data_IF_249614653651
#
_entry.id   IF_249614653651
#
_cell.length_a   1.000
_cell.length_b   1.000
_cell.length_c   1.000
_cell.angle_alpha   90.00
_cell.angle_beta   90.00
_cell.angle_gamma   90.00
#
_symmetry.space_group_name_H-M   'P 1'
#
loop_
_entity.id
_entity.type
_entity.pdbx_description
1 polymer ?
#
# COMPACT_ATOMS: atom_id res chain seq x y z
N UNK A 1 24.90 -2.33 -12.87
CA UNK A 1 24.71 -0.83 -12.33
C UNK A 1 23.28 -1.07 -11.94
N UNK A 2 22.66 -1.24 -10.38
CA UNK A 2 21.71 -0.74 -9.99
C UNK A 2 21.67 0.37 -8.95
N UNK A 3 21.07 1.93 -9.61
CA UNK A 3 20.93 2.45 -8.91
C UNK A 3 19.33 3.17 -8.38
N UNK A 4 18.48 1.76 -7.54
CA UNK A 4 17.36 1.83 -7.18
C UNK A 4 17.05 2.35 -6.09
N UNK A 5 17.90 2.91 -5.20
CA UNK A 5 18.04 3.35 -3.60
C UNK A 5 17.11 3.98 -3.53
N UNK A 6 16.44 5.09 -4.26
CA UNK A 6 15.94 6.16 -3.70
C UNK A 6 14.04 5.18 -2.95
N UNK A 7 13.38 4.64 -3.82
CA UNK A 7 11.93 4.14 -3.24
C UNK A 7 12.24 2.97 -1.97
N UNK A 8 13.12 1.98 -2.21
CA UNK A 8 12.47 0.84 -1.49
C UNK A 8 13.27 1.41 0.06
N UNK A 9 14.57 1.62 0.18
CA UNK A 9 14.94 2.86 1.59
C UNK A 9 13.61 3.16 1.99
N UNK A 10 13.03 4.23 1.50
CA UNK A 10 11.89 4.90 1.71
C UNK A 10 10.70 4.58 2.30
N UNK A 11 10.55 3.38 1.49
CA UNK A 11 9.05 1.82 1.86
C UNK A 11 9.44 1.07 3.02
N UNK A 12 10.82 0.66 3.33
CA UNK A 12 11.75 0.42 4.34
C UNK A 12 11.45 1.50 5.68
N UNK A 13 11.47 2.30 5.53
CA UNK A 13 11.57 3.77 6.52
C UNK A 13 9.89 4.15 7.09
N UNK A 14 8.90 3.77 5.94
CA UNK A 14 7.47 3.53 6.47
C UNK A 14 7.17 2.14 7.16
N UNK A 15 7.95 1.07 7.49
CA UNK A 15 7.56 0.00 7.71
C UNK A 15 6.81 -0.87 6.84
N UNK A 16 7.01 -0.73 5.25
CA UNK A 16 6.75 -1.45 4.17
C UNK A 16 7.87 -2.16 4.05
N UNK A 17 7.53 -3.77 4.86
CA UNK A 17 8.80 -4.06 4.40
C UNK A 17 8.63 -5.38 3.81
N UNK A 18 8.66 -5.86 2.95
CA UNK A 18 8.41 -7.69 2.56
C UNK A 18 7.87 -8.68 3.28
N UNK A 19 7.05 -9.29 3.02
CA UNK A 19 6.89 -10.41 4.34
C UNK A 19 5.38 -9.80 5.10
N UNK A 20 5.67 -8.20 5.63
CA UNK A 20 4.29 -7.29 6.09
C UNK A 20 3.02 -7.22 5.21
N UNK A 21 1.89 -7.48 6.13
CA UNK A 21 0.57 -7.93 5.58
C UNK A 21 0.39 -6.08 5.43
N UNK A 22 -0.72 -5.82 4.60
CA UNK A 22 -1.19 -4.45 4.48
C UNK A 22 -2.48 -5.06 3.93
N UNK A 23 -4.01 -3.70 4.51
CA UNK A 23 -4.91 -3.67 3.92
C UNK A 23 -4.94 -2.22 3.36
N UNK A 24 -5.45 -2.38 1.97
CA UNK A 24 -5.70 -1.28 1.19
C UNK A 24 -7.31 -0.53 1.85
N UNK A 25 -7.20 0.52 1.92
CA UNK A 25 -8.32 1.25 2.54
C UNK A 25 -9.18 2.39 1.78
N UNK A 26 -8.43 2.73 0.88
CA UNK A 26 -8.89 3.72 -0.49
C UNK A 26 -7.67 3.69 -1.41
N UNK A 27 -8.09 4.40 -2.38
CA UNK A 27 -7.43 4.89 -3.54
C UNK A 27 -8.10 6.01 -4.21
N UNK A 28 -7.74 7.20 -3.82
CA UNK A 28 -7.93 8.39 -4.81
C UNK A 28 -8.17 8.04 -6.01
N UNK A 29 -8.95 8.88 -7.11
CA UNK A 29 -9.11 8.93 -8.64
C UNK A 29 -8.25 9.65 -9.13
N UNK A 30 -7.78 9.95 -10.39
CA UNK A 30 -6.81 11.18 -11.06
C UNK A 30 -5.18 10.57 -10.81
N UNK A 31 -4.06 9.08 -10.40
CA UNK A 31 -3.12 8.97 -9.76
C UNK A 31 -3.38 10.11 -8.55
N UNK A 32 -4.04 9.96 -7.58
CA UNK A 32 -4.19 10.41 -6.46
C UNK A 32 -3.18 8.79 -5.31
N UNK A 33 -2.72 9.49 -4.26
CA UNK A 33 -2.25 8.23 -3.60
C UNK A 33 -3.31 7.45 -2.59
N UNK A 34 -2.78 6.08 -3.01
CA UNK A 34 -3.24 5.01 -2.22
C UNK A 34 -3.06 4.88 -1.13
N UNK A 35 -4.24 5.02 0.06
CA UNK A 35 -4.35 4.96 1.39
C UNK A 35 -4.27 3.44 2.18
N UNK A 36 -3.09 3.06 2.64
CA UNK A 36 -3.08 1.38 3.11
C UNK A 36 -2.83 1.97 4.39
N UNK A 37 -3.60 0.59 5.15
CA UNK A 37 -3.50 0.43 6.78
C UNK A 37 -2.53 -0.76 7.00
N UNK A 38 -1.25 -0.28 7.56
CA UNK A 38 0.16 -0.76 7.93
C UNK A 38 -0.29 -1.09 9.09
N UNK A 39 -0.02 -1.80 10.02
CA UNK A 39 0.69 -2.00 11.38
C UNK A 39 -0.54 -1.24 12.53
N UNK A 40 -1.80 -0.91 11.97
CA UNK A 40 -2.96 0.06 12.40
C UNK A 40 -2.50 1.33 11.99
N UNK A 41 -1.54 1.54 11.60
CA UNK A 41 -1.15 3.23 11.19
C UNK A 41 -2.06 3.02 9.50
N UNK A 42 -2.67 4.40 9.39
CA UNK A 42 -3.17 4.70 7.62
C UNK A 42 -1.72 5.58 7.53
N UNK A 43 -1.58 5.16 6.05
CA UNK A 43 -0.21 5.73 5.85
C UNK A 43 -0.53 5.36 3.83
N UNK A 44 -0.42 7.22 3.28
CA UNK A 44 -0.88 7.70 2.24
C UNK A 44 0.72 7.43 1.34
N UNK A 45 0.36 6.69 0.05
CA UNK A 45 1.44 6.32 -0.48
C UNK A 45 1.13 7.18 -2.33
N UNK A 46 2.02 7.82 -2.47
CA UNK A 46 1.91 8.34 -4.20
C UNK A 46 1.87 7.64 -5.02
N UNK A 47 0.90 7.09 -6.33
CA UNK A 47 0.95 6.84 -7.32
C UNK A 47 1.59 5.91 -7.35
N UNK A 48 2.97 6.65 -7.73
CA UNK A 48 4.52 6.11 -8.32
C UNK A 48 5.47 5.41 -8.00
N UNK A 49 4.78 6.01 -6.39
CA UNK A 49 5.79 4.60 -4.97
C UNK A 49 5.43 3.26 -5.52
N UNK A 50 3.70 3.36 -5.23
CA UNK A 50 2.57 2.43 -5.06
C UNK A 50 2.52 1.65 -6.35
N UNK A 51 3.17 2.07 -7.49
CA UNK A 51 3.59 1.21 -8.60
C UNK A 51 4.66 0.38 -8.83
N UNK A 52 5.50 0.87 -7.92
CA UNK A 52 6.15 0.38 -7.74
C UNK A 52 6.60 -1.22 -6.60
N UNK A 53 5.10 -1.47 -5.59
CA UNK A 53 5.36 -2.43 -4.58
C UNK A 53 4.16 -3.48 -5.36
N UNK A 54 5.16 -4.69 -5.29
CA UNK A 54 4.12 -6.37 -5.65
C UNK A 54 3.69 -6.49 -4.64
N UNK A 55 2.60 -6.95 -4.56
CA UNK A 55 1.85 -7.71 -3.37
C UNK A 55 1.52 -9.01 -3.60
N UNK A 56 1.19 -9.82 -3.08
CA UNK A 56 0.43 -10.93 -2.97
C UNK A 56 -1.12 -11.13 -2.38
N UNK A 57 -1.97 -11.02 -3.02
CA UNK A 57 -3.69 -11.20 -2.78
C UNK A 57 -3.64 -11.94 -1.45
N UNK A 58 -4.12 -11.44 -0.17
CA UNK A 58 -4.04 -12.71 0.89
C UNK A 58 -5.80 -13.47 0.60
N UNK A 59 -6.23 -13.99 0.19
CA UNK A 59 -7.45 -15.07 0.45
C UNK A 59 -7.85 -14.99 1.46
N UNK A 60 -8.73 -14.34 1.73
CA UNK A 60 -9.65 -14.62 2.92
C UNK A 60 -9.89 -13.64 4.12
N UNK A 61 -9.76 -12.23 4.00
CA UNK A 61 -10.16 -10.72 4.61
C UNK A 61 -10.32 -10.08 3.38
N UNK A 62 -12.21 -10.08 3.14
CA UNK A 62 -12.74 -8.76 2.91
C UNK A 62 -12.81 -7.94 3.08
N UNK A 63 -12.08 -6.35 3.07
CA UNK A 63 -12.24 -5.31 3.86
C UNK A 63 -13.79 -4.85 4.33
N UNK A 64 -14.23 -4.78 5.44
CA UNK A 64 -15.50 -4.50 5.61
C UNK A 64 -15.89 -3.40 4.67
N UNK A 65 -15.03 -2.47 3.88
CA UNK A 65 -15.37 -1.34 3.60
C UNK A 65 -16.02 -1.61 1.80
N UNK A 66 -16.21 -3.18 1.62
CA UNK A 66 -17.02 -3.55 0.17
C UNK A 66 -19.29 -3.09 0.57
N UNK A 67 -19.08 -2.74 1.82
CA UNK A 67 -20.64 -2.68 2.51
C UNK A 67 -21.19 -1.05 1.88
N UNK A 68 -20.80 -0.65 1.09
CA UNK A 68 -21.46 0.57 1.08
C UNK A 68 -21.28 1.43 -0.67
N UNK A 69 -22.17 0.11 -1.25
CA UNK A 69 -22.95 0.61 -2.52
C UNK A 69 -24.38 -0.66 -2.55
N UNK A 70 -25.48 -0.06 -1.26
CA UNK A 70 -26.78 -0.59 -1.27
C UNK A 70 -27.53 0.57 -1.08
#
# INVERSE_FOLDING_TARGET
MPSQDGCAERLEALGLRVGKVIEKVSGMPFHGPVTLLLDGRQIAIGWKISSCILVSPLKGRFSTHDRAVR
#
